data_IF_578449327808
#
_entry.id   IF_578449327808
#
_cell.length_a   1.000
_cell.length_b   1.000
_cell.length_c   1.000
_cell.angle_alpha   90.00
_cell.angle_beta   90.00
_cell.angle_gamma   90.00
#
_symmetry.space_group_name_H-M   'P 1'
#
loop_
_entity.id
_entity.type
_entity.pdbx_description
1 polymer ?
#
# COMPACT_ATOMS: atom_id res chain seq x y z
N UNK A 1 -33.16 41.93 1.70
CA UNK A 1 -32.21 42.32 3.56
C UNK A 1 -31.18 40.49 3.15
N UNK A 2 -30.70 40.31 2.60
CA UNK A 2 -29.14 39.57 2.32
C UNK A 2 -28.43 39.57 2.34
N UNK A 3 -28.25 40.34 1.96
CA UNK A 3 -26.39 41.09 1.67
C UNK A 3 -25.54 40.13 2.22
N UNK A 4 -25.53 40.63 3.86
CA UNK A 4 -24.99 40.10 4.65
C UNK A 4 -24.64 38.82 5.38
N UNK A 5 -25.44 38.26 4.86
CA UNK A 5 -25.83 36.31 4.69
C UNK A 5 -24.44 36.17 4.10
N UNK A 6 -24.25 36.22 2.83
CA UNK A 6 -23.48 36.42 1.47
C UNK A 6 -22.13 36.94 2.39
N UNK A 7 -22.03 37.69 3.02
CA UNK A 7 -20.17 38.17 3.71
C UNK A 7 -20.08 37.34 4.33
N UNK A 8 -21.17 36.76 5.73
CA UNK A 8 -20.86 35.95 6.50
C UNK A 8 -20.24 34.39 5.61
N UNK A 9 -21.07 34.44 4.94
CA UNK A 9 -20.49 32.50 4.46
C UNK A 9 -19.23 32.79 3.33
N UNK A 10 -18.64 33.99 2.47
CA UNK A 10 -17.38 34.29 2.34
C UNK A 10 -16.37 34.11 3.24
N UNK A 11 -16.80 34.83 4.32
CA UNK A 11 -15.80 34.84 5.47
C UNK A 11 -15.51 33.60 6.18
N UNK A 12 -16.77 32.76 6.07
CA UNK A 12 -16.84 31.67 7.13
C UNK A 12 -15.84 30.38 6.12
N UNK A 13 -16.26 30.38 4.96
CA UNK A 13 -15.85 29.28 3.93
C UNK A 13 -14.22 30.04 3.86
N UNK A 14 -13.86 30.64 3.52
CA UNK A 14 -12.22 31.30 3.55
C UNK A 14 -11.29 31.11 4.67
N UNK A 15 -11.72 31.28 5.93
CA UNK A 15 -11.13 30.72 7.41
C UNK A 15 -11.45 29.12 7.06
N UNK A 16 -12.33 28.32 6.86
CA UNK A 16 -12.41 27.36 6.75
C UNK A 16 -11.39 26.46 5.91
N UNK A 17 -11.37 26.76 4.41
CA UNK A 17 -10.49 26.89 3.58
C UNK A 17 -8.93 26.74 4.74
N UNK A 18 -8.78 28.00 4.46
CA UNK A 18 -7.50 28.17 5.68
C UNK A 18 -7.21 27.14 6.22
N UNK A 19 -7.93 27.04 7.29
CA UNK A 19 -7.66 25.90 8.16
C UNK A 19 -7.66 24.61 7.69
N UNK A 20 -8.43 24.07 6.95
CA UNK A 20 -8.39 23.07 5.97
C UNK A 20 -6.67 23.19 5.15
N UNK A 21 -6.33 23.84 4.79
CA UNK A 21 -5.13 24.00 4.06
C UNK A 21 -3.48 24.21 4.90
N UNK A 22 -3.85 24.33 6.00
CA UNK A 22 -2.87 24.46 7.46
C UNK A 22 -2.89 22.96 8.20
N UNK A 23 -3.78 22.89 8.44
CA UNK A 23 -4.04 21.07 8.53
C UNK A 23 -3.53 20.01 7.52
N UNK A 24 -3.66 20.33 6.10
CA UNK A 24 -3.39 19.08 5.45
C UNK A 24 -2.20 19.24 4.64
N UNK A 25 -1.67 20.82 4.53
CA UNK A 25 -0.36 20.85 3.70
C UNK A 25 0.66 20.28 4.04
N UNK A 26 1.07 20.58 5.46
CA UNK A 26 2.32 19.50 5.93
C UNK A 26 2.40 18.05 5.45
N UNK A 27 1.12 17.93 5.80
CA UNK A 27 1.29 15.69 5.35
C UNK A 27 0.62 15.42 4.11
N UNK A 28 0.26 16.57 3.07
CA UNK A 28 -0.17 16.45 1.72
C UNK A 28 1.98 16.23 1.44
N UNK A 29 2.30 17.34 1.66
CA UNK A 29 3.84 17.43 0.91
C UNK A 29 4.40 16.21 2.08
N UNK A 30 4.48 15.82 3.11
CA UNK A 30 4.97 14.38 3.27
C UNK A 30 4.60 13.67 2.89
N UNK A 31 3.27 13.11 2.33
CA UNK A 31 2.89 11.60 1.28
C UNK A 31 3.86 12.38 0.08
N UNK A 32 4.04 13.29 -0.99
CA UNK A 32 4.34 13.40 -1.87
C UNK A 32 5.42 13.22 -1.93
N UNK A 33 6.40 13.55 -0.96
CA UNK A 33 7.94 13.12 -0.82
C UNK A 33 8.15 11.41 -0.53
N UNK A 34 7.17 11.18 -0.05
CA UNK A 34 7.31 9.66 0.15
C UNK A 34 6.94 8.89 -1.41
N UNK A 35 6.05 9.06 -2.01
CA UNK A 35 5.22 8.43 -3.08
C UNK A 35 6.28 8.59 -3.88
N UNK A 36 6.91 9.96 -4.09
CA UNK A 36 8.21 10.02 -5.05
C UNK A 36 9.54 9.22 -4.63
N UNK A 37 10.05 8.80 -3.22
CA UNK A 37 10.82 7.90 -2.76
C UNK A 37 10.18 6.71 -3.49
N UNK A 38 9.03 6.17 -3.17
CA UNK A 38 8.60 4.93 -3.27
C UNK A 38 8.65 4.87 -4.81
N UNK A 39 8.87 5.49 -5.60
CA UNK A 39 8.43 5.54 -7.27
C UNK A 39 10.06 5.28 -8.07
N UNK A 40 10.98 6.41 -7.21
CA UNK A 40 12.20 6.52 -7.45
C UNK A 40 13.06 4.98 -7.27
N UNK A 41 12.52 4.27 -6.08
CA UNK A 41 13.56 2.86 -5.16
C UNK A 41 12.28 2.23 -6.18
N UNK A 42 11.06 2.06 -6.92
CA UNK A 42 10.66 0.82 -8.05
C UNK A 42 11.23 0.92 -9.00
N UNK A 43 11.63 2.01 -9.56
CA UNK A 43 12.50 2.49 -11.03
C UNK A 43 14.02 1.77 -10.65
N UNK A 44 14.38 2.35 -9.64
CA UNK A 44 16.13 1.73 -9.49
C UNK A 44 16.14 0.35 -8.97
N UNK A 45 15.59 0.09 -8.40
CA UNK A 45 15.36 -1.70 -7.61
C UNK A 45 14.78 -2.55 -8.78
N UNK A 46 13.71 -1.85 -9.41
CA UNK A 46 13.13 -2.48 -10.51
C UNK A 46 13.92 -3.09 -11.33
N UNK A 47 15.09 -2.92 -11.77
CA UNK A 47 16.52 -3.71 -12.75
C UNK A 47 16.71 -4.91 -11.96
N UNK A 48 17.21 -5.01 -10.51
CA UNK A 48 17.72 -5.94 -9.97
C UNK A 48 17.45 -7.62 -10.35
N UNK A 49 18.46 -8.37 -11.11
CA UNK A 49 18.38 -9.79 -11.89
C UNK A 49 18.38 -10.29 -10.18
N UNK A 50 17.39 -11.34 -9.96
CA UNK A 50 17.60 -11.90 -9.48
C UNK A 50 18.24 -13.19 -9.30
N UNK A 51 19.71 -13.28 -8.10
CA UNK A 51 20.76 -14.33 -8.31
C UNK A 51 20.20 -15.53 -8.62
N UNK A 52 21.01 -16.13 -9.62
CA UNK A 52 20.67 -17.67 -9.97
C UNK A 52 20.55 -18.88 -8.91
N UNK A 53 19.72 -19.80 -9.06
CA UNK A 53 19.92 -20.67 -8.13
C UNK A 53 21.45 -21.25 -7.85
N UNK A 54 21.39 -21.73 -6.53
CA UNK A 54 22.84 -21.61 -5.88
C UNK A 54 23.54 -22.97 -6.27
N UNK A 55 22.83 -23.61 -7.21
CA UNK A 55 23.24 -25.02 -7.72
C UNK A 55 24.18 -24.53 -9.09
N UNK A 56 23.78 -23.53 -9.44
CA UNK A 56 24.39 -23.22 -10.93
C UNK A 56 25.99 -22.51 -11.00
N UNK A 57 26.06 -22.02 -9.64
CA UNK A 57 27.11 -21.30 -8.93
C UNK A 57 28.26 -22.19 -8.44
N UNK A 58 29.31 -23.11 -9.66
CA UNK A 58 30.37 -23.94 -9.43
C UNK A 58 32.08 -23.47 -8.99
N UNK A 59 32.06 -22.29 -9.34
CA UNK A 59 33.04 -21.28 -9.57
C UNK A 59 33.12 -20.38 -8.28
N UNK A 60 34.38 -20.35 -7.72
CA UNK A 60 34.36 -19.02 -6.64
C UNK A 60 34.25 -17.62 -6.96
N UNK A 61 34.67 -17.07 -8.26
CA UNK A 61 33.94 -16.22 -8.53
C UNK A 61 32.33 -16.06 -8.73
N UNK A 62 31.62 -17.17 -8.96
CA UNK A 62 30.39 -16.81 -9.11
C UNK A 62 29.54 -17.48 -7.89
N UNK A 63 29.70 -17.74 -7.10
CA UNK A 63 29.38 -17.76 -5.58
C UNK A 63 29.29 -16.28 -5.25
N UNK A 64 30.72 -15.45 -5.39
CA UNK A 64 30.74 -14.00 -4.92
C UNK A 64 29.90 -13.67 -5.67
N UNK A 65 29.53 -13.26 -6.80
CA UNK A 65 28.48 -12.79 -7.66
C UNK A 65 27.33 -13.44 -7.05
N UNK A 66 27.29 -14.43 -6.88
CA UNK A 66 25.47 -14.89 -6.20
C UNK A 66 25.34 -14.18 -4.82
N UNK A 67 26.50 -14.07 -3.54
CA UNK A 67 26.50 -13.76 -2.52
C UNK A 67 25.94 -12.00 -2.29
N UNK A 68 26.80 -11.52 -3.88
CA UNK A 68 26.16 -9.96 -3.52
C UNK A 68 25.01 -9.88 -4.45
N UNK A 69 24.31 -10.59 -5.44
CA UNK A 69 23.16 -10.03 -5.62
C UNK A 69 21.66 -10.61 -4.90
N UNK A 70 22.36 -11.89 -3.80
CA UNK A 70 21.51 -12.01 -2.99
C UNK A 70 21.47 -10.73 -1.65
N UNK A 71 22.89 -10.15 -1.73
CA UNK A 71 22.65 -9.08 -0.52
C UNK A 71 21.91 -7.84 -1.17
N UNK A 72 21.98 -7.30 -2.27
CA UNK A 72 21.23 -6.37 -2.97
C UNK A 72 19.56 -6.35 -3.50
N UNK A 73 19.87 -7.86 -3.13
CA UNK A 73 18.08 -8.31 -3.04
C UNK A 73 17.91 -8.06 -1.64
N UNK A 74 18.26 -8.90 -0.63
CA UNK A 74 17.83 -8.36 0.95
C UNK A 74 17.78 -6.65 0.91
N UNK A 75 18.67 -5.77 0.71
CA UNK A 75 18.75 -4.65 0.98
C UNK A 75 17.06 -3.75 -0.06
N UNK A 76 16.88 -4.33 -0.90
CA UNK A 76 15.76 -4.05 -2.09
C UNK A 76 14.15 -4.45 -1.18
N UNK A 77 14.58 -5.12 -0.41
CA UNK A 77 13.40 -6.25 0.34
C UNK A 77 13.67 -4.82 1.95
N UNK A 78 14.16 -5.23 2.28
CA UNK A 78 14.27 -3.88 3.44
C UNK A 78 13.57 -2.97 3.49
N UNK A 79 13.85 -2.09 2.27
CA UNK A 79 13.86 -0.35 1.86
C UNK A 79 12.57 -1.11 1.82
N UNK A 80 11.53 -1.37 0.43
CA UNK A 80 10.19 -1.44 0.77
C UNK A 80 9.68 -2.28 1.52
N UNK A 81 9.71 -2.89 2.18
CA UNK A 81 9.22 -2.79 3.72
C UNK A 81 9.30 -2.40 4.52
N UNK A 82 10.36 -1.43 4.70
CA UNK A 82 10.22 0.04 5.55
C UNK A 82 9.45 1.17 5.29
N UNK A 83 9.17 1.27 4.39
CA UNK A 83 8.46 1.81 2.78
C UNK A 83 6.94 1.94 3.10
N UNK A 84 6.36 0.59 2.89
CA UNK A 84 5.40 0.19 3.37
C UNK A 84 5.20 0.45 4.69
N UNK A 85 5.72 -0.14 5.90
CA UNK A 85 5.27 0.47 6.99
C UNK A 85 5.83 1.56 7.23
N UNK A 86 6.28 2.83 6.47
CA UNK A 86 6.08 4.11 7.05
C UNK A 86 4.81 4.75 6.27
N UNK A 87 4.15 4.57 5.48
CA UNK A 87 3.16 4.35 4.48
C UNK A 87 2.08 4.09 5.85
N UNK A 88 2.02 2.93 6.32
CA UNK A 88 1.02 2.40 7.10
C UNK A 88 0.89 3.38 8.24
N UNK A 89 2.26 4.03 8.89
CA UNK A 89 2.29 4.57 10.39
C UNK A 89 1.49 5.91 9.75
N UNK A 90 1.95 6.31 8.98
CA UNK A 90 1.51 7.91 8.55
C UNK A 90 0.06 7.89 8.08
N UNK A 91 -0.64 6.50 8.07
CA UNK A 91 -2.46 6.17 7.66
C UNK A 91 -2.94 6.16 8.90
N UNK A 92 -2.14 6.01 9.86
CA UNK A 92 -2.73 5.61 11.39
C UNK A 92 -2.52 6.96 11.99
N UNK A 93 -1.47 7.74 11.70
CA UNK A 93 -0.84 9.06 12.35
C UNK A 93 -2.06 10.07 12.06
N UNK A 94 -2.28 10.11 10.67
CA UNK A 94 -3.25 11.28 9.82
C UNK A 94 -4.59 10.59 9.31
N UNK A 95 -5.53 10.47 10.07
CA UNK A 95 -6.16 10.25 9.45
C UNK A 95 -7.07 10.86 8.67
N UNK A 96 -6.93 12.05 8.89
CA UNK A 96 -7.92 13.19 7.90
C UNK A 96 -7.10 13.58 6.36
N UNK A 97 -5.93 13.17 6.82
CA UNK A 97 -5.12 13.59 5.10
C UNK A 97 -5.42 11.67 4.36
N UNK A 98 -5.20 10.95 5.40
CA UNK A 98 -5.83 9.51 4.63
C UNK A 98 -7.35 9.52 4.43
N UNK A 99 -8.00 10.01 4.75
CA UNK A 99 -9.58 10.44 3.75
C UNK A 99 -9.31 11.43 3.00
N UNK A 100 -8.88 12.59 2.97
CA UNK A 100 -8.82 13.54 1.95
C UNK A 100 -7.82 12.67 0.64
N UNK A 101 -7.18 11.89 0.90
CA UNK A 101 -6.31 11.31 -0.31
C UNK A 101 -7.45 9.98 -0.95
N UNK A 102 -8.10 9.68 0.23
CA UNK A 102 -8.96 8.59 -0.32
C UNK A 102 -9.87 8.85 -1.34
N UNK A 103 -10.29 10.23 -0.78
CA UNK A 103 -11.65 11.10 -1.63
C UNK A 103 -10.79 11.60 -3.28
N UNK A 104 -9.05 11.41 -3.48
CA UNK A 104 -8.65 11.61 -4.21
C UNK A 104 -8.40 10.09 -5.31
N UNK A 105 -9.22 9.25 -5.05
CA UNK A 105 -8.74 7.87 -5.33
C UNK A 105 -7.75 7.47 -4.93
N UNK A 106 -6.76 7.98 -4.53
CA UNK A 106 -5.32 7.38 -3.75
C UNK A 106 -5.70 6.22 -2.81
N UNK A 107 -5.47 5.15 -2.91
CA UNK A 107 -5.87 4.38 -1.56
C UNK A 107 -4.24 4.06 -0.89
N UNK A 108 -3.56 4.75 0.20
CA UNK A 108 -2.53 4.33 0.55
C UNK A 108 -2.31 3.05 1.40
N UNK A 109 -3.59 3.04 2.32
CA UNK A 109 -3.61 1.45 2.85
C UNK A 109 -3.02 0.27 2.03
N UNK A 110 -3.74 -0.05 0.63
CA UNK A 110 -3.54 -0.65 -0.13
C UNK A 110 -2.05 -0.68 -0.66
N UNK A 111 -1.41 0.54 -1.18
CA UNK A 111 -0.20 1.01 -1.64
C UNK A 111 0.77 0.21 -0.38
N UNK A 112 0.84 1.16 0.68
CA UNK A 112 1.57 0.65 1.89
C UNK A 112 1.61 -1.12 2.03
N UNK A 113 0.57 -2.09 2.02
CA UNK A 113 0.37 -3.17 2.13
C UNK A 113 1.26 -4.08 1.09
N UNK A 114 0.94 -3.43 -0.31
CA UNK A 114 1.14 -3.62 -1.44
C UNK A 114 2.84 -3.68 -1.67
N UNK A 115 3.41 -2.72 -1.19
CA UNK A 115 5.30 -2.43 -0.84
C UNK A 115 5.60 -3.87 -0.04
N UNK A 116 4.99 -4.23 1.03
CA UNK A 116 5.25 -4.85 2.17
C UNK A 116 5.33 -6.45 0.90
N UNK A 117 4.20 -6.96 0.61
CA UNK A 117 4.22 -7.89 -0.25
C UNK A 117 5.27 -7.69 -1.86
N UNK A 118 5.10 -6.97 -2.12
CA UNK A 118 6.55 -6.63 -2.97
C UNK A 118 8.01 -6.71 -2.71
N UNK A 119 8.24 -6.33 -1.23
CA UNK A 119 9.43 -7.19 -0.69
C UNK A 119 9.31 -8.41 -0.45
N UNK A 120 8.48 -9.58 -0.39
CA UNK A 120 7.99 -10.47 0.04
C UNK A 120 8.29 -11.51 -1.65
N UNK A 121 7.91 -10.88 -2.49
CA UNK A 121 7.79 -11.36 -3.80
C UNK A 121 9.42 -11.84 -4.09
N UNK A 122 10.34 -10.55 -3.77
CA UNK A 122 11.18 -10.84 -3.85
C UNK A 122 12.33 -11.91 -3.23
N UNK A 123 11.84 -13.01 -2.40
CA UNK A 123 12.30 -14.12 -1.88
C UNK A 123 11.80 -15.57 -2.91
N UNK A 124 10.62 -15.24 -3.39
CA UNK A 124 9.66 -15.99 -4.57
C UNK A 124 10.11 -15.93 -5.90
N UNK A 125 10.75 -17.29 -6.65
CA UNK A 125 10.81 -17.29 -8.03
C UNK A 125 9.67 -16.95 -8.43
N UNK A 126 9.21 -16.62 -9.53
CA UNK A 126 8.50 -17.00 -10.26
C UNK A 126 7.06 -15.94 -10.02
N UNK A 127 7.36 -15.23 -8.75
CA UNK A 127 6.26 -14.37 -8.65
C UNK A 127 6.00 -13.17 -9.64
N UNK A 128 4.79 -13.06 -9.60
CA UNK A 128 4.73 -11.66 -10.82
C UNK A 128 4.42 -10.23 -10.20
N UNK A 129 6.01 -9.90 -10.10
CA UNK A 129 6.67 -8.57 -9.83
C UNK A 129 6.45 -7.27 -10.43
N UNK A 130 6.15 -7.33 -11.84
CA UNK A 130 5.58 -6.65 -12.94
C UNK A 130 3.93 -5.78 -12.59
N UNK A 131 3.09 -6.95 -12.20
CA UNK A 131 2.09 -7.17 -11.53
C UNK A 131 1.87 -6.50 -10.24
N UNK A 132 2.88 -6.92 -9.53
CA UNK A 132 2.47 -6.01 -7.87
C UNK A 132 3.11 -4.55 -8.17
N UNK A 133 3.97 -4.37 -9.05
CA UNK A 133 4.54 -2.89 -8.90
C UNK A 133 3.47 -1.91 -9.74
N UNK A 134 2.49 -2.74 -10.97
CA UNK A 134 1.57 -2.18 -11.46
C UNK A 134 0.28 -1.56 -10.35
N UNK A 135 -0.04 -2.76 -9.75
CA UNK A 135 -1.12 -2.24 -8.39
C UNK A 135 -0.80 -1.41 -7.78
N UNK A 136 0.45 -1.19 -7.20
CA UNK A 136 1.15 -0.29 -6.26
C UNK A 136 1.48 1.09 -6.90
N UNK A 137 1.64 0.97 -8.13
CA UNK A 137 1.77 2.34 -9.08
C UNK A 137 0.39 2.75 -9.31
N UNK A 138 -1.18 2.21 -9.39
CA UNK A 138 -2.37 2.30 -9.81
C UNK A 138 -2.85 3.06 -8.65
N UNK A 139 -2.40 2.15 -7.43
CA UNK A 139 -3.10 2.81 -5.98
C UNK A 139 -2.20 3.70 -5.35
N UNK A 140 -1.47 4.06 -5.87
CA UNK A 140 -0.55 5.44 -5.93
C UNK A 140 -0.63 6.36 -6.80
N UNK A 141 -1.68 6.67 -7.69
CA UNK A 141 -2.14 7.60 -8.87
C UNK A 141 -2.96 8.14 -8.31
N UNK A 142 -3.16 9.22 -8.38
CA UNK A 142 -4.26 10.30 -8.31
C UNK A 142 -5.20 9.75 -9.36
N UNK A 143 -6.85 9.20 -9.35
CA UNK A 143 -7.18 8.93 -10.48
C UNK A 143 -7.92 10.19 -10.94
N UNK A 144 -7.47 10.30 -12.42
CA UNK A 144 -8.13 11.94 -12.70
C UNK A 144 -9.56 11.70 -12.99
N UNK A 145 -10.22 11.30 -11.90
CA UNK A 145 -11.72 10.83 -11.81
C UNK A 145 -12.26 11.45 -11.21
N UNK A 146 -12.40 12.62 -11.25
CA UNK A 146 -13.15 12.87 -9.74
C UNK A 146 -14.79 12.40 -9.50
N UNK A 147 -15.22 12.34 -8.14
CA UNK A 147 -15.27 11.23 -7.42
C UNK A 147 -16.80 10.72 -8.00
N UNK A 148 -16.60 9.61 -8.76
CA UNK A 148 -17.69 8.38 -8.70
C UNK A 148 -17.96 7.42 -7.86
N UNK A 149 -18.50 8.43 -6.77
CA UNK A 149 -19.64 7.50 -6.15
C UNK A 149 -20.07 6.69 -6.51
N UNK A 150 -20.33 5.04 -5.71
CA UNK A 150 -20.93 3.76 -6.12
C UNK A 150 -19.99 2.91 -6.81
N UNK A 151 -19.32 1.72 -6.48
CA UNK A 151 -19.91 0.67 -6.85
C UNK A 151 -18.85 -0.34 -6.79
N UNK A 152 -18.77 -0.61 -5.38
CA UNK A 152 -17.88 -2.33 -5.42
C UNK A 152 -18.31 -3.28 -3.60
N UNK A 153 -19.27 -3.62 -3.35
CA UNK A 153 -19.26 -4.95 -2.84
C UNK A 153 -20.70 -5.61 -3.53
N UNK A 154 -21.01 -7.01 -3.54
CA UNK A 154 -19.69 -7.64 -3.36
C UNK A 154 -19.93 -8.68 -3.96
N UNK A 155 -18.61 -9.79 -3.66
CA UNK A 155 -18.35 -10.92 -4.51
C UNK A 155 -16.98 -11.77 -3.95
N UNK A 156 -17.51 -12.70 -3.62
CA UNK A 156 -17.06 -14.17 -3.11
C UNK A 156 -15.27 -14.57 -3.33
N UNK A 157 -14.42 -15.82 -2.50
CA UNK A 157 -15.14 -16.87 -1.53
C UNK A 157 -14.19 -17.49 -1.30
N UNK A 158 -14.53 -17.37 0.43
CA UNK A 158 -13.14 -18.67 1.03
C UNK A 158 -13.89 -18.63 2.25
N UNK A 159 -14.63 -20.06 1.74
CA UNK A 159 -14.97 -20.66 2.32
C UNK A 159 -13.47 -21.61 3.09
N UNK A 160 -14.26 -22.88 4.01
CA UNK A 160 -13.09 -22.97 4.99
C UNK A 160 -12.69 -21.49 6.20
N UNK A 161 -13.04 -21.85 7.19
CA UNK A 161 -13.10 -22.83 8.53
C UNK A 161 -13.84 -22.55 9.52
N UNK A 162 -15.35 -22.66 9.43
CA UNK A 162 -15.97 -22.84 10.95
C UNK A 162 -17.73 -23.68 10.64
N UNK A 163 -16.70 -25.12 9.51
CA UNK A 163 -17.45 -25.91 9.41
C UNK A 163 -17.47 -26.78 10.40
N UNK A 164 -16.18 -27.34 11.09
CA UNK A 164 -15.70 -28.44 11.59
C UNK A 164 -15.91 -28.15 12.96
N UNK A 165 -16.34 -27.43 13.90
CA UNK A 165 -16.36 -27.32 15.47
C UNK A 165 -18.14 -27.29 15.78
N UNK A 166 -18.80 -27.33 14.98
CA UNK A 166 -20.88 -27.41 15.58
C UNK A 166 -21.40 -28.79 15.31
N UNK A 167 -20.62 -29.83 14.20
CA UNK A 167 -20.90 -30.84 14.14
C UNK A 167 -20.88 -31.85 15.32
N UNK A 168 -19.88 -31.31 15.62
CA UNK A 168 -19.07 -32.69 17.09
C UNK A 168 -19.78 -32.44 18.56
N UNK A 169 -20.92 -31.10 18.49
CA UNK A 169 -21.41 -31.33 19.66
C UNK A 169 -22.87 -31.66 20.18
N UNK A 170 -23.59 -32.39 18.60
CA UNK A 170 -24.59 -32.48 18.96
C UNK A 170 -24.96 -34.18 18.88
N UNK A 171 -23.72 -34.88 18.80
CA UNK A 171 -23.74 -36.12 19.00
C UNK A 171 -23.17 -36.68 20.58
N UNK A 172 -23.15 -35.56 21.42
CA UNK A 172 -22.69 -35.74 23.13
C UNK A 172 -24.12 -35.85 23.96
N UNK A 173 -25.22 -35.31 23.11
CA UNK A 173 -26.60 -35.21 24.30
C UNK A 173 -27.64 -36.18 23.98
N UNK A 174 -27.34 -37.30 22.88
CA UNK A 174 -28.23 -38.12 22.62
C UNK A 174 -27.85 -39.89 23.33
N UNK A 175 -26.57 -39.98 24.15
CA UNK A 175 -26.40 -40.79 25.04
C UNK A 175 -26.16 -40.93 25.98
N UNK A 176 -27.08 -39.98 26.94
CA UNK A 176 -27.07 -40.95 28.38
C UNK A 176 -28.02 -40.28 28.93
#
# INVERSE_FOLDING_TARGET
>A
MQWYVYLITISATTVLGWLVFELLGRPIRAFFELRRKILERMLVLGNISLPKPRETAVSSREIREYNQAVRKVREAQRIFRNLGFRLLAFCENEPATRNALGLLGLNLVAAGSGLIKLSEAYSRPGTDRAGLRNQIEKALRVTDAAPAASSQRPRRDNAIEYQTKFIYLRDISLST
#
